data_IF_022851562623
#
_entry.id   IF_022851562623
#
_cell.length_a   1.000
_cell.length_b   1.000
_cell.length_c   1.000
_cell.angle_alpha   90.00
_cell.angle_beta   90.00
_cell.angle_gamma   90.00
#
_symmetry.space_group_name_H-M   'P 1'
#
loop_
_entity.id
_entity.type
_entity.pdbx_description
1 polymer ?
#
# COMPACT_ATOMS: atom_id res chain seq x y z
N UNK A 1 -15.42 24.96 5.79
CA UNK A 1 -14.67 23.78 4.86
C UNK A 1 -13.27 23.56 5.50
N UNK A 2 -13.60 22.50 5.92
CA UNK A 2 -11.85 21.65 6.70
C UNK A 2 -11.24 21.29 5.11
N UNK A 3 -10.04 21.73 5.02
CA UNK A 3 -9.22 21.36 4.19
C UNK A 3 -8.33 20.22 4.52
N UNK A 4 -8.68 18.78 4.05
CA UNK A 4 -8.27 18.02 4.47
C UNK A 4 -6.86 17.98 3.24
N UNK A 5 -5.62 17.92 4.27
CA UNK A 5 -5.00 18.21 3.49
C UNK A 5 -4.76 16.88 2.89
N UNK A 6 -4.22 16.63 1.21
CA UNK A 6 -3.93 15.33 0.31
C UNK A 6 -2.76 14.81 1.61
N UNK A 7 -3.03 14.05 2.14
CA UNK A 7 -2.07 12.85 2.90
C UNK A 7 -1.65 11.96 1.56
N UNK A 8 -0.56 12.48 1.31
CA UNK A 8 -0.06 11.93 0.16
C UNK A 8 0.70 10.43 0.38
N UNK A 9 -0.65 9.76 -0.19
CA UNK A 9 -0.43 8.15 0.67
C UNK A 9 0.27 7.49 -0.69
N UNK A 10 1.54 7.13 -0.41
CA UNK A 10 2.93 6.31 -0.78
C UNK A 10 2.05 4.82 -0.87
N UNK A 11 2.43 4.33 -2.09
CA UNK A 11 2.07 2.77 -2.00
C UNK A 11 3.04 2.51 -1.74
N UNK A 12 3.95 1.32 -0.91
CA UNK A 12 4.55 0.85 -0.88
C UNK A 12 4.84 -0.93 -0.53
N UNK A 13 6.08 -1.18 -1.36
CA UNK A 13 6.10 -3.08 -0.48
C UNK A 13 6.57 -3.15 1.09
N UNK A 14 5.80 -4.17 1.50
CA UNK A 14 5.90 -4.50 2.86
C UNK A 14 7.45 -5.75 2.85
N UNK A 15 8.51 -5.29 3.38
CA UNK A 15 9.19 -6.41 3.84
C UNK A 15 8.91 -7.25 4.42
N UNK A 16 8.30 -7.65 5.60
CA UNK A 16 7.68 -9.34 6.41
C UNK A 16 6.17 -8.13 6.59
N UNK A 17 5.33 -9.10 5.87
CA UNK A 17 3.55 -9.05 5.58
C UNK A 17 3.18 -9.51 7.17
N UNK A 18 3.66 -10.17 8.13
CA UNK A 18 3.31 -11.03 9.29
C UNK A 18 3.34 -9.99 10.44
N UNK A 19 4.82 -9.06 10.68
CA UNK A 19 4.50 -7.98 11.04
C UNK A 19 3.35 -6.68 11.44
N UNK A 20 3.31 -6.49 10.21
CA UNK A 20 1.78 -5.79 9.82
C UNK A 20 0.80 -6.40 10.34
N UNK A 21 0.33 -7.67 10.23
CA UNK A 21 -0.89 -8.39 10.80
C UNK A 21 -1.19 -7.99 12.40
N UNK A 22 0.05 -8.20 12.75
CA UNK A 22 -0.19 -7.55 14.29
C UNK A 22 0.21 -6.43 14.99
N UNK A 23 0.54 -5.54 14.23
CA UNK A 23 0.58 -4.33 14.14
C UNK A 23 -0.33 -3.35 14.52
N UNK A 24 0.01 -2.65 15.43
CA UNK A 24 -1.37 -1.62 16.44
C UNK A 24 -1.58 -0.24 15.66
N UNK A 25 -0.64 0.24 14.30
CA UNK A 25 -0.60 0.94 13.41
C UNK A 25 -0.78 0.51 12.05
N UNK A 26 -1.38 -0.84 11.81
CA UNK A 26 -1.56 -1.25 10.40
C UNK A 26 -3.41 -1.82 10.41
N UNK A 27 -3.78 -1.73 9.67
CA UNK A 27 -5.59 -2.48 9.57
C UNK A 27 -5.44 -2.65 7.87
N UNK A 28 -6.23 -3.64 7.43
CA UNK A 28 -7.12 -3.93 6.22
C UNK A 28 -7.78 -2.79 5.73
N UNK A 29 -7.14 -2.30 4.39
CA UNK A 29 -8.38 -1.36 3.80
C UNK A 29 -8.83 -2.03 2.61
N UNK A 30 -10.17 -1.99 2.18
CA UNK A 30 -10.46 -1.81 1.20
C UNK A 30 -10.17 -0.64 0.16
N UNK A 31 -9.58 -0.62 -1.11
CA UNK A 31 -9.21 0.17 -2.42
C UNK A 31 -9.56 0.50 -3.00
N UNK A 32 -9.86 1.37 -3.74
CA UNK A 32 -10.74 0.78 -5.31
C UNK A 32 -9.27 1.47 -6.17
N UNK A 33 -9.42 0.92 -7.14
CA UNK A 33 -8.57 0.83 -8.39
C UNK A 33 -8.99 2.04 -9.24
N UNK A 34 -7.48 1.91 -10.17
CA UNK A 34 -8.58 2.73 -11.08
C UNK A 34 -9.81 2.14 -11.94
N UNK A 35 -8.91 0.87 -12.60
CA UNK A 35 -10.29 0.65 -13.19
C UNK A 35 -11.46 -0.05 -12.73
N UNK A 36 -11.86 0.56 -11.40
CA UNK A 36 -13.18 0.27 -10.83
C UNK A 36 -13.21 -1.11 -9.85
N UNK A 37 -11.84 -1.53 -9.75
CA UNK A 37 -12.26 -2.93 -8.80
C UNK A 37 -11.84 -2.85 -7.31
N UNK A 38 -12.33 -3.30 -6.74
CA UNK A 38 -11.67 -3.30 -5.24
C UNK A 38 -11.19 -4.05 -4.75
N UNK A 39 -9.81 -4.03 -3.89
CA UNK A 39 -8.86 -4.66 -3.28
C UNK A 39 -8.51 -4.58 -2.07
N UNK A 40 -8.27 -5.61 -1.10
CA UNK A 40 -7.72 -5.35 0.05
C UNK A 40 -6.05 -5.39 0.46
N UNK A 41 -5.95 -4.20 0.83
CA UNK A 41 -4.36 -4.01 1.07
C UNK A 41 -4.24 -3.41 2.36
N UNK A 42 -3.20 -3.79 3.11
CA UNK A 42 -2.27 -3.53 4.46
C UNK A 42 -2.32 -1.94 4.45
N UNK A 43 -2.81 -0.95 4.94
CA UNK A 43 -2.84 0.26 5.10
C UNK A 43 -1.78 0.93 6.40
N UNK A 44 -0.91 1.25 6.56
CA UNK A 44 0.35 1.70 7.79
C UNK A 44 0.04 3.49 7.94
N UNK A 45 -0.28 3.72 9.29
CA UNK A 45 -0.22 5.01 9.55
C UNK A 45 1.12 5.77 10.00
N UNK A 46 1.89 4.83 10.47
CA UNK A 46 3.20 5.42 11.04
C UNK A 46 3.84 5.83 10.04
N UNK A 47 4.67 6.98 9.95
CA UNK A 47 5.93 7.71 8.66
C UNK A 47 7.03 7.41 8.65
N UNK A 48 7.37 6.28 9.80
CA UNK A 48 8.88 5.87 9.52
C UNK A 48 8.92 4.28 10.18
N UNK A 49 8.39 3.53 9.24
CA UNK A 49 7.86 2.26 9.59
C UNK A 49 9.27 1.81 8.61
N UNK A 50 10.14 1.11 9.19
CA UNK A 50 10.85 0.29 9.02
C UNK A 50 11.18 -1.19 8.03
N UNK A 51 9.87 -1.26 8.49
CA UNK A 51 9.26 -2.74 7.52
C UNK A 51 8.97 -2.47 6.33
N UNK A 52 9.01 -1.17 5.52
CA UNK A 52 8.75 -0.46 4.18
C UNK A 52 9.92 -0.65 3.63
N UNK A 53 9.95 -1.45 2.36
CA UNK A 53 10.48 -1.22 0.93
C UNK A 53 10.48 0.40 0.72
N UNK A 54 11.89 1.38 1.59
CA UNK A 54 12.19 2.55 0.39
C UNK A 54 12.80 2.60 -0.94
N UNK A 55 12.96 1.49 -1.27
CA UNK A 55 13.28 1.42 -3.28
C UNK A 55 12.89 2.20 -4.05
N UNK A 56 12.59 2.86 -4.53
CA UNK A 56 11.58 3.41 -5.57
C UNK A 56 11.57 2.77 -6.55
N UNK A 57 10.38 2.06 -7.08
CA UNK A 57 10.68 1.19 -7.91
C UNK A 57 9.84 1.63 -9.19
N UNK A 58 10.44 1.02 -10.12
CA UNK A 58 9.70 1.83 -11.55
C UNK A 58 8.44 1.20 -11.52
N UNK A 59 7.21 2.36 -13.03
CA UNK A 59 6.06 1.40 -12.79
C UNK A 59 6.43 0.08 -13.37
N UNK A 60 6.87 -0.44 -14.33
CA UNK A 60 7.42 -1.49 -15.00
C UNK A 60 7.53 -2.82 -13.87
N UNK A 61 8.07 -2.35 -13.26
CA UNK A 61 8.29 -3.49 -11.73
C UNK A 61 7.00 -3.70 -10.73
N UNK A 62 6.56 -2.74 -11.31
CA UNK A 62 4.89 -2.62 -10.66
C UNK A 62 3.75 -3.81 -11.44
N UNK A 63 3.96 -3.35 -12.25
CA UNK A 63 3.04 -4.15 -13.16
C UNK A 63 3.58 -5.70 -13.56
N UNK A 64 4.85 -6.19 -12.98
CA UNK A 64 5.31 -7.62 -13.02
C UNK A 64 5.07 -8.05 -11.81
N UNK A 65 4.73 -7.81 -10.56
CA UNK A 65 4.84 -7.82 -9.55
C UNK A 65 3.31 -7.93 -9.03
N UNK A 66 2.32 -7.27 -9.73
CA UNK A 66 1.01 -7.07 -9.35
C UNK A 66 -0.35 -7.54 -10.39
N UNK A 67 0.57 -7.40 -11.89
CA UNK A 67 -0.11 -7.67 -12.80
C UNK A 67 -0.67 -8.88 -13.72
N UNK A 68 -0.27 -9.90 -12.81
CA UNK A 68 -0.66 -11.28 -12.94
C UNK A 68 -1.81 -11.87 -12.31
N UNK A 69 -3.00 -11.23 -12.68
CA UNK A 69 -3.81 -12.32 -11.99
C UNK A 69 -5.11 -11.83 -12.85
N UNK A 70 -4.98 -11.64 -14.20
CA UNK A 70 -5.63 -11.89 -15.39
C UNK A 70 -5.48 -12.89 -16.52
N UNK A 71 -5.70 -14.13 -16.21
CA UNK A 71 -5.61 -15.40 -17.54
C UNK A 71 -6.18 -16.60 -16.19
#
# INVERSE_FOLDING_TARGET
MEQKQPTDLKVVRIIDPSLCVECRFAYIATVELVDGSLKEMLYCRRLDCDNWDYTDWDEQEWQELWGEEAA
#
